data_IF_546128865917
#
_entry.id   IF_546128865917
#
_cell.length_a   1.000
_cell.length_b   1.000
_cell.length_c   1.000
_cell.angle_alpha   90.00
_cell.angle_beta   90.00
_cell.angle_gamma   90.00
#
_symmetry.space_group_name_H-M   'P 1'
#
loop_
_entity.id
_entity.type
_entity.pdbx_description
1 polymer ?
#
# COMPACT_ATOMS: atom_id res chain seq x y z
N UNK A 1 16.87 6.98 8.56
CA UNK A 1 15.84 6.84 7.92
C UNK A 1 14.58 7.88 7.87
N UNK A 2 14.31 8.61 6.57
CA UNK A 2 13.39 9.43 6.74
C UNK A 2 12.14 9.16 6.61
N UNK A 3 10.44 8.99 7.05
CA UNK A 3 9.47 9.03 7.01
C UNK A 3 9.04 9.42 5.72
N UNK A 4 8.32 8.58 5.11
CA UNK A 4 7.82 8.97 3.63
C UNK A 4 6.38 8.96 3.92
N UNK A 5 5.36 10.37 3.87
CA UNK A 5 4.03 10.33 4.00
C UNK A 5 2.99 9.58 3.38
N UNK A 6 2.28 8.76 4.07
CA UNK A 6 1.31 7.91 3.83
C UNK A 6 0.07 8.45 4.36
N UNK A 7 -1.28 8.65 3.56
CA UNK A 7 -2.48 8.67 3.78
C UNK A 7 -3.55 7.37 3.75
N UNK A 8 -3.70 6.86 4.59
CA UNK A 8 -5.15 5.56 4.48
C UNK A 8 -6.16 6.66 4.86
N UNK A 9 -7.64 6.38 3.79
CA UNK A 9 -8.71 6.44 4.11
C UNK A 9 -9.75 5.43 4.01
N UNK A 10 -10.61 4.46 4.86
CA UNK A 10 -11.71 3.70 4.92
C UNK A 10 -11.89 3.28 6.28
N UNK A 11 -12.99 2.71 6.15
CA UNK A 11 -13.47 1.99 7.42
C UNK A 11 -13.94 0.65 7.57
N UNK A 12 -13.49 -0.53 8.03
CA UNK A 12 -13.76 -1.65 7.96
C UNK A 12 -15.12 -1.74 7.35
N UNK A 13 -15.18 -2.90 6.25
CA UNK A 13 -14.30 -3.55 6.05
C UNK A 13 -12.93 -3.51 4.98
N UNK A 14 -13.08 -1.90 4.49
CA UNK A 14 -12.19 -1.54 3.54
C UNK A 14 -11.69 -0.55 3.91
N UNK A 15 -10.12 -0.61 3.27
CA UNK A 15 -9.33 0.31 3.39
C UNK A 15 -8.81 0.90 2.60
N UNK A 16 -8.48 1.94 1.85
CA UNK A 16 -7.95 2.66 0.60
C UNK A 16 -6.36 3.37 1.46
N UNK A 17 -5.24 3.02 0.76
CA UNK A 17 -4.10 3.60 0.92
C UNK A 17 -3.63 4.50 0.08
N UNK A 18 -3.07 5.45 0.44
CA UNK A 18 -1.94 6.34 -0.98
C UNK A 18 -1.03 7.16 -0.19
N UNK A 19 0.27 6.85 -1.04
CA UNK A 19 1.48 7.13 -0.15
C UNK A 19 2.70 7.11 -0.93
N UNK A 20 3.62 7.08 -0.81
CA UNK A 20 4.93 6.29 -1.55
C UNK A 20 5.77 5.28 -0.66
N UNK A 21 6.20 4.08 -1.74
CA UNK A 21 6.79 3.26 -1.07
C UNK A 21 8.13 3.30 -0.72
N UNK A 22 8.92 4.19 -1.97
CA UNK A 22 10.11 4.88 -1.89
C UNK A 22 9.92 6.31 -2.09
N UNK A 23 11.66 6.77 -1.98
CA UNK A 23 11.70 7.89 -2.48
C UNK A 23 11.10 8.03 -4.35
N UNK A 24 10.56 8.78 -4.27
CA UNK A 24 9.88 9.09 -5.31
C UNK A 24 9.21 7.90 -6.29
N UNK A 25 8.37 6.93 -5.23
CA UNK A 25 8.05 5.98 -5.94
C UNK A 25 6.37 6.08 -5.15
N UNK A 26 5.00 7.05 -6.05
CA UNK A 26 4.29 7.06 -5.63
C UNK A 26 3.67 5.73 -5.81
N UNK A 27 2.60 5.30 -4.20
CA UNK A 27 1.75 4.08 -4.46
C UNK A 27 0.25 4.09 -3.84
N UNK A 28 -0.35 3.56 -4.35
CA UNK A 28 -2.09 2.77 -3.74
C UNK A 28 -1.92 1.73 -3.39
N UNK A 29 -2.92 1.74 -2.60
CA UNK A 29 -3.06 0.03 -1.73
C UNK A 29 -4.52 0.07 -1.38
N UNK A 30 -4.89 -1.19 -1.57
CA UNK A 30 -6.35 -1.57 -0.68
C UNK A 30 -6.01 -2.68 0.53
N UNK A 31 -6.49 -2.46 1.31
CA UNK A 31 -6.84 -3.64 2.47
C UNK A 31 -8.19 -4.16 2.78
N UNK A 32 -8.13 -5.27 3.03
CA UNK A 32 -9.93 -5.46 2.67
C UNK A 32 -9.95 -6.84 3.93
N UNK A 33 -11.40 -6.80 4.94
CA UNK A 33 -11.09 -8.19 5.32
C UNK A 33 -13.08 -8.63 5.36
N UNK A 34 -13.29 -10.02 5.23
CA UNK A 34 -14.42 -10.29 5.48
C UNK A 34 -14.67 -11.25 7.09
N UNK A 35 -15.75 -10.94 7.55
CA UNK A 35 -16.01 -11.57 8.72
C UNK A 35 -16.30 -13.27 8.23
N UNK A 36 -15.58 -14.34 8.77
CA UNK A 36 -15.71 -15.27 9.13
C UNK A 36 -16.72 -15.87 10.28
N UNK A 37 -17.23 -17.34 10.44
CA UNK A 37 -18.02 -17.98 11.54
C UNK A 37 -16.85 -17.85 12.98
N UNK A 38 -18.00 -17.20 13.44
CA UNK A 38 -16.93 -17.15 14.95
C UNK A 38 -16.24 -15.72 15.22
N UNK A 39 -14.68 -16.04 15.57
CA UNK A 39 -13.83 -15.08 15.59
C UNK A 39 -12.73 -14.80 14.76
N UNK A 40 -12.96 -15.48 13.68
CA UNK A 40 -12.72 -15.71 12.46
C UNK A 40 -12.37 -14.61 11.46
N UNK A 41 -11.19 -13.91 10.45
CA UNK A 41 -11.63 -13.31 9.64
C UNK A 41 -10.16 -13.55 8.34
N UNK A 42 -11.48 -13.32 7.14
CA UNK A 42 -10.44 -13.31 5.92
C UNK A 42 -9.80 -11.77 5.89
N UNK A 43 -8.75 -12.23 5.44
CA UNK A 43 -7.84 -10.41 5.33
C UNK A 43 -7.33 -10.50 3.85
N UNK A 44 -7.54 -9.25 3.25
CA UNK A 44 -6.23 -9.45 2.14
C UNK A 44 -6.29 -7.44 2.16
N UNK A 45 -4.54 -7.86 1.39
CA UNK A 45 -4.17 -6.49 1.29
C UNK A 45 -3.00 -6.30 0.15
N UNK A 46 -2.94 -5.33 -0.65
CA UNK A 46 -2.34 -4.97 -1.80
C UNK A 46 -1.72 -4.04 -1.89
N UNK A 47 -0.76 -3.58 -2.30
CA UNK A 47 -0.42 -2.22 -2.75
C UNK A 47 0.54 -2.09 -4.12
N UNK A 48 0.23 -1.09 -4.94
CA UNK A 48 0.62 -1.03 -6.16
C UNK A 48 1.10 0.29 -6.45
N UNK A 49 3.06 0.69 -6.84
CA UNK A 49 4.05 1.45 -6.64
C UNK A 49 3.55 1.84 -8.12
N UNK A 50 3.43 2.87 -8.65
CA UNK A 50 3.35 3.42 -9.88
C UNK A 50 4.76 3.90 -10.57
N UNK A 51 4.99 3.38 -11.75
CA UNK A 51 6.35 3.40 -12.10
C UNK A 51 6.28 5.14 -13.42
N UNK A 52 7.25 6.02 -12.51
CA UNK A 52 7.88 7.23 -13.17
C UNK A 52 8.99 7.20 -13.59
N UNK A 53 9.15 8.49 -14.24
CA UNK A 53 10.89 9.20 -14.49
C UNK A 53 10.93 10.91 -13.93
N UNK A 54 11.33 10.87 -13.87
CA UNK A 54 12.06 12.28 -13.32
C UNK A 54 13.28 12.91 -13.17
N UNK A 55 13.63 13.99 -12.59
CA UNK A 55 14.74 14.53 -12.58
C UNK A 55 14.64 15.08 -10.94
N UNK A 56 15.37 15.40 -10.55
CA UNK A 56 15.75 15.43 -8.55
C UNK A 56 16.51 16.76 -8.45
N UNK A 57 15.60 17.26 -7.57
CA UNK A 57 16.46 19.04 -7.27
C UNK A 57 17.72 19.37 -7.56
N UNK A 58 18.68 18.36 -7.73
CA UNK A 58 20.05 18.52 -7.90
C UNK A 58 20.77 17.97 -9.67
N UNK A 59 19.52 18.00 -10.02
CA UNK A 59 19.31 17.61 -11.24
C UNK A 59 19.82 16.18 -12.17
N UNK A 60 19.64 15.11 -10.51
CA UNK A 60 19.94 13.83 -11.27
C UNK A 60 18.51 13.51 -11.61
N UNK A 61 18.49 12.29 -12.94
CA UNK A 61 17.58 11.71 -13.57
C UNK A 61 17.55 10.68 -12.33
N UNK A 62 15.90 10.03 -11.99
CA UNK A 62 15.41 8.54 -11.60
C UNK A 62 14.11 8.60 -12.77
N UNK A 63 14.35 6.98 -12.29
CA UNK A 63 13.01 6.31 -13.18
C UNK A 63 13.00 4.72 -12.45
N UNK A 64 11.70 4.99 -12.08
CA UNK A 64 11.15 3.75 -11.35
C UNK A 64 10.06 2.64 -12.13
N UNK A 65 10.37 1.74 -11.89
CA UNK A 65 8.95 0.78 -12.28
C UNK A 65 8.24 0.38 -11.49
N UNK A 66 7.03 0.23 -11.91
CA UNK A 66 5.87 -0.94 -11.27
C UNK A 66 6.52 -1.91 -10.59
N UNK A 67 6.27 -1.69 -9.13
CA UNK A 67 6.07 -2.69 -8.62
C UNK A 67 4.98 -3.18 -7.69
N UNK A 68 4.73 -3.87 -7.29
CA UNK A 68 3.10 -4.24 -6.63
C UNK A 68 3.40 -5.81 -5.22
N UNK A 69 2.85 -5.78 -4.26
CA UNK A 69 2.51 -7.32 -3.39
C UNK A 69 1.25 -7.08 -3.43
N UNK A 70 0.76 -8.66 -2.97
CA UNK A 70 -0.58 -8.77 -2.34
C UNK A 70 -0.20 -10.07 -1.59
N UNK A 71 -0.89 -10.05 -0.54
CA UNK A 71 -1.16 -10.82 0.88
C UNK A 71 -2.47 -10.78 1.09
N UNK A 72 -2.69 -12.17 1.53
CA UNK A 72 -4.11 -12.74 1.81
C UNK A 72 -3.89 -14.08 2.89
N UNK A 73 -5.23 -13.57 3.78
CA UNK A 73 -4.57 -14.53 4.91
C UNK A 73 -6.06 -14.82 5.70
N UNK A 74 -6.45 -16.01 6.50
CA UNK A 74 -6.89 -16.20 7.71
C UNK A 74 -6.76 -15.46 9.29
N UNK A 75 -7.24 -14.96 9.96
CA UNK A 75 -6.89 -14.50 11.45
C UNK A 75 -7.83 -14.66 12.23
N UNK A 76 -7.63 -14.56 13.74
CA UNK A 76 -8.27 -14.42 14.47
C UNK A 76 -8.58 -12.81 14.76
N UNK A 77 -9.68 -12.47 15.58
CA UNK A 77 -10.09 -11.20 15.52
C UNK A 77 -10.41 -10.97 17.26
N UNK A 78 -9.42 -10.26 17.42
CA UNK A 78 -8.59 -10.16 18.86
C UNK A 78 -10.08 -8.92 19.20
#
# INVERSE_FOLDING_TARGET
>A
MRPYPHISYGLRPVQLTGGWLFPHHPAVGLQGGIDLIGSLELRASGTLGLGQSGERDDGTAFETDRIGWIAAGVGARL
#
